data_IF_622743487319
#
_entry.id   IF_622743487319
#
_cell.length_a   1.000
_cell.length_b   1.000
_cell.length_c   1.000
_cell.angle_alpha   90.00
_cell.angle_beta   90.00
_cell.angle_gamma   90.00
#
_symmetry.space_group_name_H-M   'P 1'
#
loop_
_entity.id
_entity.type
_entity.pdbx_description
1 polymer ?
#
# COMPACT_ATOMS: atom_id res chain seq x y z
N UNK A 1 8.58 -15.04 -24.69
CA UNK A 1 8.20 -16.04 -24.40
C UNK A 1 7.40 -16.59 -23.04
N UNK A 2 7.79 -17.54 -22.31
CA UNK A 2 7.02 -17.35 -21.28
C UNK A 2 8.05 -17.95 -19.83
N UNK A 3 8.17 -16.87 -18.68
CA UNK A 3 9.24 -17.11 -17.99
C UNK A 3 8.02 -17.89 -16.67
N UNK A 4 8.77 -19.04 -15.36
CA UNK A 4 8.70 -19.37 -14.19
C UNK A 4 8.68 -18.32 -13.54
N UNK A 5 7.87 -18.15 -12.92
CA UNK A 5 8.36 -16.95 -11.59
C UNK A 5 8.79 -18.06 -10.51
N UNK A 6 9.86 -17.65 -9.35
CA UNK A 6 10.43 -18.63 -8.70
C UNK A 6 10.42 -17.75 -7.66
N UNK A 7 9.18 -17.62 -6.42
CA UNK A 7 9.30 -16.59 -5.58
C UNK A 7 10.31 -17.25 -4.38
N UNK A 8 11.60 -16.53 -3.93
CA UNK A 8 11.95 -16.76 -2.53
C UNK A 8 11.33 -16.36 -1.53
N UNK A 9 10.54 -17.40 -0.74
CA UNK A 9 9.46 -16.68 -0.10
C UNK A 9 10.17 -16.78 1.74
N UNK A 10 11.61 -17.39 1.27
CA UNK A 10 11.76 -17.31 3.00
C UNK A 10 12.53 -16.01 3.70
N UNK A 11 12.34 -14.88 2.47
CA UNK A 11 12.69 -13.61 3.01
C UNK A 11 11.56 -12.65 3.59
N UNK A 12 10.15 -13.32 3.29
CA UNK A 12 9.05 -12.74 3.59
C UNK A 12 7.82 -13.63 4.65
N UNK A 13 8.64 -14.25 4.92
CA UNK A 13 7.46 -15.31 5.83
C UNK A 13 8.11 -15.92 6.96
N UNK A 14 7.33 -16.51 8.30
CA UNK A 14 7.64 -17.51 9.54
C UNK A 14 7.79 -18.48 8.46
N UNK A 15 8.23 -19.95 9.27
CA UNK A 15 8.43 -20.99 8.87
C UNK A 15 7.39 -21.77 8.76
N UNK A 16 6.29 -21.80 9.47
CA UNK A 16 4.98 -22.53 9.32
C UNK A 16 4.38 -21.97 8.36
N UNK A 17 4.22 -20.34 7.61
CA UNK A 17 3.58 -19.99 6.74
C UNK A 17 4.55 -20.23 5.66
N UNK A 18 5.42 -20.10 5.49
CA UNK A 18 6.32 -20.58 4.28
C UNK A 18 5.59 -21.82 3.83
N UNK A 19 6.00 -23.20 5.12
CA UNK A 19 5.09 -24.59 4.51
C UNK A 19 4.39 -24.56 4.47
N UNK A 20 2.82 -23.51 4.57
CA UNK A 20 1.72 -23.76 4.35
C UNK A 20 1.38 -23.25 2.84
N UNK A 21 1.94 -22.00 2.73
CA UNK A 21 2.22 -22.20 1.31
C UNK A 21 3.17 -22.21 0.04
N UNK A 22 3.96 -23.22 0.94
CA UNK A 22 5.03 -24.20 -0.37
C UNK A 22 3.72 -25.43 -0.48
N UNK A 23 2.81 -25.90 0.45
CA UNK A 23 1.93 -26.20 0.50
C UNK A 23 0.85 -26.33 -0.90
N UNK A 24 0.38 -24.93 -0.71
CA UNK A 24 -1.09 -24.73 -1.74
C UNK A 24 -0.22 -24.03 -2.95
N UNK A 25 0.86 -23.70 -2.98
CA UNK A 25 1.71 -23.38 -3.93
C UNK A 25 1.92 -24.28 -4.90
N UNK A 26 2.17 -25.80 -4.50
CA UNK A 26 2.38 -26.70 -4.91
C UNK A 26 1.27 -27.51 -6.08
N UNK A 27 0.18 -26.36 -5.55
CA UNK A 27 -1.04 -26.90 -6.53
C UNK A 27 -1.06 -25.86 -7.67
N UNK A 28 -0.31 -24.60 -8.02
CA UNK A 28 -0.64 -23.97 -8.63
C UNK A 28 0.56 -23.27 -9.62
N UNK A 29 0.98 -22.88 -10.78
CA UNK A 29 2.14 -22.58 -11.18
C UNK A 29 1.72 -21.42 -11.63
N UNK A 30 2.92 -20.34 -11.38
CA UNK A 30 3.13 -19.15 -11.80
C UNK A 30 3.59 -18.45 -13.19
N UNK A 31 3.18 -17.94 -13.99
CA UNK A 31 3.91 -17.56 -15.18
C UNK A 31 3.65 -16.84 -15.66
N UNK A 32 5.19 -15.52 -16.03
CA UNK A 32 5.30 -14.16 -16.78
C UNK A 32 4.45 -14.51 -18.27
N UNK A 33 3.77 -13.97 -18.87
CA UNK A 33 3.22 -13.75 -20.54
C UNK A 33 3.91 -12.75 -21.29
N UNK A 34 4.84 -13.01 -21.40
CA UNK A 34 6.11 -12.20 -22.32
C UNK A 34 5.43 -12.62 -23.89
N UNK A 35 4.37 -12.21 -24.06
CA UNK A 35 4.30 -12.28 -25.61
C UNK A 35 2.63 -12.07 -25.67
N UNK A 36 2.25 -11.19 -25.76
CA UNK A 36 0.40 -10.73 -26.04
C UNK A 36 0.05 -11.87 -27.04
N UNK A 37 0.50 -12.06 -27.75
CA UNK A 37 0.02 -13.09 -28.69
C UNK A 37 0.14 -14.70 -28.92
N UNK A 38 0.02 -14.85 -27.50
CA UNK A 38 0.34 -16.15 -26.74
C UNK A 38 -1.13 -16.44 -25.74
N UNK A 39 -1.96 -17.82 -26.13
CA UNK A 39 -3.45 -17.64 -26.10
C UNK A 39 -3.80 -17.97 -24.55
N UNK A 40 -2.58 -17.45 -23.97
CA UNK A 40 -2.71 -17.36 -22.13
C UNK A 40 -2.81 -15.81 -22.02
N UNK A 41 -2.60 -14.76 -23.14
CA UNK A 41 -2.86 -13.76 -22.87
C UNK A 41 -4.32 -13.30 -23.15
N UNK A 42 -4.34 -14.06 -23.98
CA UNK A 42 -6.37 -14.18 -24.29
C UNK A 42 -7.18 -14.34 -23.74
N UNK A 43 -6.69 -15.79 -22.79
CA UNK A 43 -7.73 -16.23 -22.11
C UNK A 43 -7.86 -15.38 -20.87
N UNK A 44 -6.07 -14.72 -20.63
CA UNK A 44 -6.51 -13.92 -19.08
C UNK A 44 -7.05 -12.78 -19.33
N UNK A 45 -6.65 -11.88 -20.24
CA UNK A 45 -7.40 -10.98 -20.55
C UNK A 45 -9.08 -10.99 -20.55
N UNK A 46 -9.50 -11.99 -20.68
CA UNK A 46 -11.21 -11.90 -21.08
C UNK A 46 -11.71 -12.23 -19.81
N UNK A 47 -10.71 -13.04 -18.79
CA UNK A 47 -11.11 -12.73 -16.93
C UNK A 47 -11.25 -11.88 -17.19
N UNK A 48 -10.21 -11.06 -16.79
CA UNK A 48 -9.96 -9.32 -16.70
C UNK A 48 -10.84 -8.48 -17.05
N UNK A 49 -11.30 -8.54 -18.39
CA UNK A 49 -12.31 -7.89 -19.26
C UNK A 49 -13.81 -8.27 -18.32
N UNK A 50 -13.99 -9.33 -18.76
CA UNK A 50 -15.00 -9.73 -18.14
C UNK A 50 -15.99 -9.27 -16.52
N UNK A 51 -14.81 -9.07 -15.79
CA UNK A 51 -14.55 -8.58 -14.41
C UNK A 51 -14.81 -6.93 -14.31
N UNK A 52 -13.49 -6.30 -14.61
CA UNK A 52 -13.54 -5.15 -14.95
C UNK A 52 -13.90 -4.19 -15.83
N UNK A 53 -13.88 -4.51 -16.86
CA UNK A 53 -14.40 -3.91 -18.72
C UNK A 53 -16.20 -3.19 -18.64
N UNK A 54 -16.81 -3.93 -17.71
CA UNK A 54 -18.22 -3.43 -17.42
C UNK A 54 -18.22 -2.22 -16.63
N UNK A 55 -17.17 -1.93 -15.41
CA UNK A 55 -17.06 -0.54 -14.56
C UNK A 55 -16.21 0.30 -15.23
N UNK A 56 -15.73 0.37 -15.90
CA UNK A 56 -14.44 1.00 -16.78
C UNK A 56 -13.38 1.13 -15.58
N UNK A 57 -12.96 -0.11 -15.10
CA UNK A 57 -11.78 -0.31 -14.31
C UNK A 57 -10.79 -0.90 -14.83
N UNK A 58 -10.46 -0.92 -16.59
CA UNK A 58 -9.85 -2.21 -17.37
C UNK A 58 -9.20 -1.27 -18.69
N UNK A 59 -8.08 -1.54 -18.90
CA UNK A 59 -7.64 -0.86 -20.44
C UNK A 59 -8.41 -1.31 -21.95
N UNK A 60 -8.18 -1.04 -22.68
CA UNK A 60 -8.72 -1.69 -24.09
C UNK A 60 -7.63 -3.33 -24.52
N UNK A 61 -7.94 -3.94 -24.99
CA UNK A 61 -6.83 -4.98 -25.67
C UNK A 61 -5.55 -5.03 -26.23
N UNK A 62 -6.06 -4.13 -27.37
CA UNK A 62 -4.75 -3.31 -28.28
C UNK A 62 -4.05 -2.68 -27.75
N UNK A 63 -4.26 -1.88 -25.82
CA UNK A 63 -3.02 -0.89 -25.17
C UNK A 63 -2.65 -1.89 -24.54
N UNK A 64 -3.19 -3.03 -23.40
CA UNK A 64 -2.17 -4.10 -22.86
C UNK A 64 -1.30 -4.33 -24.11
N UNK A 65 -1.73 -4.73 -24.87
CA UNK A 65 -0.65 -5.84 -25.99
C UNK A 65 0.19 -4.99 -26.66
N UNK A 66 0.20 -3.25 -26.54
CA UNK A 66 1.74 -2.74 -27.07
C UNK A 66 2.14 -2.62 -26.19
N UNK A 67 1.82 -2.75 -24.72
CA UNK A 67 2.59 -2.53 -23.24
C UNK A 67 3.40 -4.06 -22.88
N UNK A 68 3.25 -5.25 -23.83
CA UNK A 68 3.45 -5.97 -23.81
C UNK A 68 5.30 -6.20 -25.01
N UNK A 69 4.46 -5.37 -25.87
CA UNK A 69 5.95 -4.98 -27.08
C UNK A 69 6.31 -4.00 -27.39
N UNK A 70 5.92 -2.75 -26.17
CA UNK A 70 7.61 -2.06 -26.03
C UNK A 70 8.35 -1.83 -24.86
N UNK A 71 9.72 -1.71 -25.18
CA UNK A 71 10.79 -2.25 -24.59
C UNK A 71 11.10 -1.11 -23.69
N UNK A 72 10.89 -2.45 -22.22
CA UNK A 72 10.76 -1.39 -21.05
C UNK A 72 12.35 -0.70 -20.64
N UNK A 73 13.12 -1.07 -21.81
CA UNK A 73 14.55 -0.35 -21.14
C UNK A 73 14.92 1.22 -21.77
N UNK A 74 14.02 1.53 -22.89
CA UNK A 74 13.49 3.55 -22.78
C UNK A 74 12.79 3.95 -22.07
N UNK A 75 12.81 5.06 -22.20
CA UNK A 75 12.30 5.23 -20.69
C UNK A 75 10.83 6.71 -21.83
N UNK A 76 9.75 6.43 -21.06
CA UNK A 76 8.98 7.73 -21.79
C UNK A 76 9.41 8.68 -21.26
N UNK A 77 8.90 10.11 -22.29
CA UNK A 77 9.33 11.49 -22.49
C UNK A 77 9.11 12.44 -20.48
N UNK A 78 8.76 11.29 -19.69
CA UNK A 78 8.88 12.46 -18.40
C UNK A 78 10.44 12.18 -17.78
N UNK A 79 11.20 10.79 -18.49
CA UNK A 79 12.31 9.82 -17.96
C UNK A 79 11.63 8.83 -16.73
N UNK A 80 10.23 8.66 -17.19
CA UNK A 80 9.83 7.79 -16.47
C UNK A 80 10.54 5.93 -17.46
N UNK A 81 10.93 5.11 -16.86
CA UNK A 81 10.69 3.46 -16.87
C UNK A 81 9.68 3.24 -16.39
N UNK A 82 9.23 2.49 -17.53
CA UNK A 82 7.92 1.56 -17.35
C UNK A 82 8.40 0.01 -17.89
N UNK A 83 7.98 -1.10 -16.62
CA UNK A 83 7.73 -2.49 -17.27
C UNK A 83 6.27 -2.99 -16.82
N UNK A 84 5.17 -3.23 -18.03
CA UNK A 84 4.23 -4.07 -17.74
C UNK A 84 4.26 -5.25 -17.20
N UNK A 85 3.79 -6.28 -17.06
CA UNK A 85 3.68 -7.56 -16.37
C UNK A 85 2.56 -8.39 -17.01
N UNK A 86 2.44 -9.25 -16.87
CA UNK A 86 1.10 -9.94 -16.87
C UNK A 86 1.14 -11.75 -16.27
N UNK A 87 0.85 -11.30 -15.33
CA UNK A 87 0.75 -13.45 -14.53
C UNK A 87 -0.71 -13.70 -14.65
N UNK A 88 0.03 -14.92 -15.19
CA UNK A 88 -1.19 -15.89 -15.24
C UNK A 88 -1.09 -17.16 -14.30
N UNK A 89 -1.68 -17.59 -13.06
CA UNK A 89 -1.48 -18.76 -12.39
C UNK A 89 -2.29 -19.94 -12.87
N UNK A 90 -1.71 -20.98 -13.10
CA UNK A 90 -2.52 -22.43 -13.32
C UNK A 90 -2.54 -23.27 -12.85
N UNK A 91 -4.20 -24.07 -12.82
CA UNK A 91 -3.66 -25.28 -11.49
C UNK A 91 -3.29 -26.51 -11.97
N UNK A 92 -3.43 -27.49 -11.54
CA UNK A 92 -2.43 -28.98 -11.77
C UNK A 92 -3.68 -29.26 -12.56
N UNK A 93 -4.65 -28.94 -13.24
CA UNK A 93 -5.10 -29.25 -14.52
C UNK A 93 -5.18 -28.49 -15.81
N UNK A 94 -3.81 -27.13 -15.86
CA UNK A 94 -3.18 -26.51 -16.87
C UNK A 94 -4.37 -25.33 -16.61
N UNK A 95 -4.91 -24.88 -16.44
CA UNK A 95 -6.67 -23.93 -16.29
C UNK A 95 -5.87 -22.80 -15.95
N UNK A 96 -5.98 -21.74 -16.20
CA UNK A 96 -5.84 -20.83 -15.67
C UNK A 96 -6.94 -20.40 -14.11
N UNK A 97 -6.20 -19.82 -13.11
CA UNK A 97 -7.04 -20.14 -11.91
C UNK A 97 -7.18 -18.73 -11.35
N UNK A 98 -5.66 -18.10 -11.52
CA UNK A 98 -5.75 -15.84 -11.26
C UNK A 98 -5.22 -15.31 -12.22
N UNK A 99 -5.35 -14.15 -12.47
CA UNK A 99 -4.67 -13.28 -13.70
C UNK A 99 -4.38 -12.28 -12.50
N UNK A 100 -3.11 -11.71 -12.84
CA UNK A 100 -2.79 -10.32 -12.29
C UNK A 100 -1.83 -9.50 -13.58
N UNK A 101 -2.21 -8.75 -13.69
CA UNK A 101 -1.52 -7.18 -14.81
C UNK A 101 -1.13 -6.26 -13.53
N UNK A 102 -0.25 -5.27 -14.53
CA UNK A 102 0.26 -4.09 -13.55
C UNK A 102 1.85 -3.86 -14.24
N UNK A 103 2.17 -2.69 -13.75
CA UNK A 103 3.78 -1.51 -14.65
C UNK A 103 4.15 -1.68 -13.07
N UNK A 104 5.99 -1.78 -13.40
CA UNK A 104 6.75 -1.26 -12.23
C UNK A 104 7.74 -0.12 -13.08
N UNK A 105 7.47 1.14 -12.07
CA UNK A 105 7.49 2.23 -12.61
C UNK A 105 8.75 3.19 -11.76
N UNK A 106 9.69 3.39 -12.31
CA UNK A 106 10.86 3.87 -11.58
C UNK A 106 11.39 5.27 -12.68
N UNK A 107 11.43 6.74 -11.84
CA UNK A 107 11.74 7.72 -12.50
C UNK A 107 12.85 8.59 -11.41
N UNK A 108 14.14 8.37 -11.74
CA UNK A 108 14.61 8.69 -10.75
C UNK A 108 14.90 10.40 -10.24
N UNK A 109 13.83 11.48 -11.23
CA UNK A 109 14.26 12.39 -11.19
C UNK A 109 12.63 13.04 -10.05
N UNK A 110 11.44 12.08 -10.21
CA UNK A 110 10.70 12.20 -9.44
C UNK A 110 11.25 11.81 -7.70
N UNK A 111 12.11 10.78 -8.05
CA UNK A 111 12.89 9.91 -6.56
C UNK A 111 13.67 9.34 -7.12
N UNK A 112 14.98 9.21 -6.56
CA UNK A 112 16.31 8.65 -7.07
C UNK A 112 16.05 7.17 -6.37
N UNK A 113 15.21 6.63 -5.47
CA UNK A 113 15.44 5.87 -4.62
C UNK A 113 13.97 5.19 -4.76
N UNK A 114 12.94 6.00 -5.10
CA UNK A 114 11.67 4.84 -5.16
C UNK A 114 11.28 3.78 -6.60
N UNK A 115 10.77 2.80 -6.11
CA UNK A 115 10.13 1.92 -7.11
C UNK A 115 8.67 1.31 -6.86
N UNK A 116 8.05 1.51 -7.43
CA UNK A 116 6.10 1.94 -7.64
C UNK A 116 6.43 0.67 -8.58
N UNK A 117 5.43 -0.20 -7.87
CA UNK A 117 4.98 -1.64 -8.41
C UNK A 117 3.39 -1.33 -8.47
N UNK A 118 2.71 -0.63 -9.55
CA UNK A 118 1.52 -0.62 -9.71
C UNK A 118 0.50 -1.75 -10.06
N UNK A 119 -0.38 -2.49 -9.28
CA UNK A 119 -0.81 -3.57 -9.51
C UNK A 119 -2.47 -2.95 -10.07
N UNK A 120 -2.67 -2.95 -10.85
CA UNK A 120 -3.77 -3.02 -11.75
C UNK A 120 -4.97 -3.75 -11.82
N UNK A 121 -5.21 -4.44 -12.24
CA UNK A 121 -6.06 -5.80 -12.02
C UNK A 121 -5.84 -6.92 -12.07
N UNK A 122 -6.80 -7.66 -10.80
CA UNK A 122 -6.41 -8.85 -10.14
C UNK A 122 -7.89 -10.03 -10.09
N UNK A 123 -7.50 -10.77 -11.14
CA UNK A 123 -8.90 -11.75 -11.10
C UNK A 123 -8.57 -13.30 -10.29
N UNK A 124 -9.59 -13.70 -9.84
CA UNK A 124 -9.27 -15.17 -9.08
C UNK A 124 -10.63 -15.81 -9.63
N UNK A 125 -10.53 -17.29 -10.27
CA UNK A 125 -11.38 -18.08 -10.33
C UNK A 125 -12.19 -18.50 -9.11
N UNK A 126 -13.68 -18.95 -8.90
CA UNK A 126 -14.12 -18.73 -7.55
C UNK A 126 -13.47 -20.11 -6.32
N UNK A 127 -13.58 -21.57 -7.47
CA UNK A 127 -12.52 -22.44 -7.11
C UNK A 127 -11.60 -22.04 -6.24
N UNK A 128 -10.63 -21.00 -6.76
CA UNK A 128 -9.23 -20.52 -6.31
C UNK A 128 -9.25 -19.58 -4.97
N UNK A 129 -10.50 -18.94 -4.74
CA UNK A 129 -10.46 -18.04 -3.95
C UNK A 129 -10.48 -18.93 -2.32
N UNK A 130 -9.95 -18.10 -1.42
CA UNK A 130 -9.85 -18.60 -0.28
C UNK A 130 -8.48 -18.98 0.03
N UNK A 131 -7.77 -19.42 -1.06
CA UNK A 131 -6.39 -19.77 -0.80
C UNK A 131 -5.23 -18.51 -0.87
N UNK A 132 -4.38 -18.97 -0.37
CA UNK A 132 -3.08 -18.30 -0.55
C UNK A 132 -2.79 -17.39 -2.16
N UNK A 133 -3.37 -18.34 -3.21
CA UNK A 133 -2.96 -17.84 -4.56
C UNK A 133 -3.12 -16.28 -4.47
N UNK A 134 -4.42 -15.85 -3.79
CA UNK A 134 -4.64 -13.93 -3.57
C UNK A 134 -3.22 -13.40 -2.96
N UNK A 135 -2.64 -13.91 -2.42
CA UNK A 135 -1.57 -13.19 -1.59
C UNK A 135 -0.59 -13.37 -2.73
N UNK A 136 -0.34 -14.45 -3.47
CA UNK A 136 1.32 -14.82 -4.21
C UNK A 136 1.34 -13.84 -5.29
N UNK A 137 -0.26 -13.65 -6.01
CA UNK A 137 -0.55 -12.60 -7.25
C UNK A 137 -0.34 -11.42 -6.91
N UNK A 138 -0.57 -11.29 -5.52
CA UNK A 138 -0.16 -9.40 -5.45
C UNK A 138 1.85 -8.91 -4.88
N UNK A 139 1.98 -10.43 -4.23
CA UNK A 139 3.63 -10.48 -3.70
C UNK A 139 4.41 -10.85 -4.88
N UNK A 140 4.11 -11.65 -5.79
CA UNK A 140 5.13 -11.64 -7.29
C UNK A 140 5.46 -10.97 -7.98
N UNK A 141 5.09 -9.79 -8.46
CA UNK A 141 5.63 -8.68 -8.79
C UNK A 141 6.79 -8.07 -8.43
N UNK A 142 6.91 -8.37 -7.42
CA UNK A 142 8.52 -7.82 -6.43
C UNK A 142 9.44 -8.39 -7.06
N UNK A 143 9.40 -9.52 -7.72
CA UNK A 143 10.68 -10.36 -8.24
C UNK A 143 10.68 -9.78 -9.43
N UNK A 144 9.98 -9.26 -10.09
CA UNK A 144 9.98 -8.86 -11.32
C UNK A 144 10.89 -7.52 -11.37
N UNK A 145 10.26 -6.73 -10.31
CA UNK A 145 10.34 -5.51 -10.71
C UNK A 145 12.10 -5.30 -9.54
N UNK A 146 12.72 -6.44 -8.76
CA UNK A 146 14.06 -6.75 -8.35
C UNK A 146 14.60 -7.19 -9.73
N UNK A 147 14.67 -7.90 -10.25
CA UNK A 147 15.22 -8.00 -11.75
C UNK A 147 15.14 -6.93 -12.74
N UNK A 148 14.01 -6.31 -12.82
CA UNK A 148 14.01 -5.11 -13.72
C UNK A 148 15.10 -3.54 -12.87
N UNK A 149 15.31 -3.74 -11.69
CA UNK A 149 15.77 -2.33 -11.21
C UNK A 149 17.37 -2.87 -11.24
N UNK A 150 17.63 -4.13 -11.43
CA UNK A 150 19.33 -5.00 -11.41
C UNK A 150 19.69 -4.92 -12.65
N UNK A 151 18.84 -4.99 -13.90
CA UNK A 151 19.08 -5.05 -15.38
C UNK A 151 19.06 -3.61 -15.74
N UNK A 152 18.15 -2.30 -15.35
CA UNK A 152 18.44 -1.18 -15.84
C UNK A 152 19.71 -0.39 -15.18
N UNK A 153 19.83 -0.88 -14.14
CA UNK A 153 21.23 -0.53 -13.34
C UNK A 153 22.45 -1.03 -13.90
N UNK A 154 22.54 -2.01 -14.61
CA UNK A 154 23.80 -3.05 -15.26
C UNK A 154 23.72 -2.21 -16.47
N UNK A 155 22.65 -1.42 -16.91
CA UNK A 155 22.93 -1.04 -18.50
C UNK A 155 23.26 0.76 -18.23
N UNK A 156 23.16 1.03 -16.94
CA UNK A 156 24.05 2.42 -16.80
C UNK A 156 22.49 3.03 -16.82
N UNK A 157 21.56 2.92 -16.92
CA UNK A 157 20.09 4.13 -16.97
C UNK A 157 19.35 4.32 -16.14
N UNK A 158 19.95 3.73 -14.61
CA UNK A 158 19.67 4.28 -12.86
C UNK A 158 21.05 3.42 -12.44
N UNK A 159 20.81 4.42 -11.12
CA UNK A 159 22.01 4.00 -10.39
C UNK A 159 21.27 3.75 -8.54
N UNK A 160 21.46 2.29 -8.50
CA UNK A 160 21.04 1.87 -7.50
C UNK A 160 21.72 2.36 -5.87
N UNK A 161 20.74 2.54 -4.97
CA UNK A 161 21.51 3.30 -3.61
C UNK A 161 22.45 1.95 -3.10
N UNK A 162 23.34 1.93 -2.38
CA UNK A 162 23.98 1.01 -1.96
C UNK A 162 23.80 0.37 -0.71
N UNK A 163 23.86 -0.99 -0.90
CA UNK A 163 23.09 -1.89 -0.06
C UNK A 163 23.10 -1.76 2.05
N UNK A 164 23.52 -0.92 2.26
CA UNK A 164 24.32 -0.09 4.04
C UNK A 164 23.84 1.14 3.76
N UNK A 165 22.78 1.67 2.77
CA UNK A 165 22.21 2.70 2.82
C UNK A 165 20.93 2.84 4.35
N UNK A 166 21.13 4.15 4.77
CA UNK A 166 19.60 3.79 5.77
C UNK A 166 18.80 3.62 5.40
N UNK A 167 17.64 3.09 6.02
CA UNK A 167 16.51 2.61 5.53
C UNK A 167 15.83 1.88 4.39
N UNK A 168 16.75 1.30 3.96
CA UNK A 168 16.77 1.15 2.47
C UNK A 168 17.19 -0.93 2.12
N UNK A 169 16.46 -1.81 2.88
CA UNK A 169 16.46 -3.33 2.81
C UNK A 169 16.59 -3.84 1.44
N UNK A 170 16.65 -2.97 0.70
CA UNK A 170 16.75 -3.74 -0.68
C UNK A 170 17.19 -2.46 -2.00
N UNK A 171 17.93 -1.81 -1.17
CA UNK A 171 18.72 -0.55 -1.93
C UNK A 171 17.23 0.32 -2.81
N UNK A 172 16.69 -0.13 -2.68
CA UNK A 172 15.26 0.42 -3.13
C UNK A 172 14.38 0.89 -2.08
N UNK A 173 13.60 1.73 -1.81
CA UNK A 173 12.52 2.11 -1.42
C UNK A 173 10.95 1.27 -2.43
N UNK A 174 11.03 0.20 -2.18
CA UNK A 174 9.94 -0.33 -3.28
C UNK A 174 8.90 -0.74 -2.66
N UNK A 175 7.41 0.61 -3.06
CA UNK A 175 6.31 0.60 -3.08
C UNK A 175 5.11 -0.23 -3.91
N UNK A 176 4.62 -1.34 -3.37
CA UNK A 176 3.58 -1.65 -4.20
C UNK A 176 1.90 -0.79 -3.84
N UNK A 177 1.56 -0.54 -4.95
CA UNK A 177 0.53 -0.10 -4.98
C UNK A 177 -0.94 -0.26 -5.61
N UNK A 178 -2.21 -0.17 -5.59
CA UNK A 178 -3.48 -0.96 -5.85
C UNK A 178 -4.14 0.29 -5.89
N UNK A 179 -5.23 0.30 -6.79
CA UNK A 179 -6.55 1.43 -7.12
C UNK A 179 -7.72 0.10 -6.04
N UNK A 180 -8.82 1.09 -5.36
CA UNK A 180 -9.51 -0.11 -4.96
C UNK A 180 -11.04 1.16 -5.12
N UNK A 181 -12.37 0.89 -5.38
CA UNK A 181 -13.47 1.44 -4.42
C UNK A 181 -13.43 1.64 -2.94
N UNK A 182 -13.62 2.78 -2.27
CA UNK A 182 -14.06 2.53 -1.25
C UNK A 182 -15.31 1.95 -0.67
N UNK A 183 -15.02 1.88 0.59
CA UNK A 183 -15.77 0.39 1.32
C UNK A 183 -17.69 0.74 1.78
N UNK A 184 -18.07 0.11 0.70
CA UNK A 184 -19.97 0.09 1.13
C UNK A 184 -19.94 -1.08 1.96
N UNK A 185 -20.64 -0.91 2.80
CA UNK A 185 -21.61 -2.17 3.58
C UNK A 185 -23.01 -2.99 2.71
N UNK A 186 -23.10 -2.64 1.92
CA UNK A 186 -23.97 -3.17 1.07
C UNK A 186 -23.56 -4.43 -0.14
N UNK A 187 -22.25 -3.92 -0.22
CA UNK A 187 -21.41 -4.83 -0.88
C UNK A 187 -20.48 -5.89 -0.84
N UNK A 188 -21.16 -7.08 -0.83
CA UNK A 188 -20.13 -8.01 -0.06
C UNK A 188 -18.93 -8.08 -0.52
N UNK A 189 -18.24 -7.80 -2.22
CA UNK A 189 -17.28 -7.70 -2.57
C UNK A 189 -16.30 -6.61 -2.43
N UNK A 190 -16.76 -5.14 -1.77
CA UNK A 190 -16.35 -4.22 -1.94
C UNK A 190 -15.21 -4.68 -0.11
N UNK A 191 -16.36 -4.84 0.95
CA UNK A 191 -15.43 -4.98 2.20
C UNK A 191 -14.72 -6.82 2.19
N UNK A 192 -14.90 -7.22 1.26
CA UNK A 192 -13.94 -8.46 1.07
C UNK A 192 -12.34 -8.02 0.24
N UNK A 193 -12.92 -6.94 -0.47
CA UNK A 193 -11.51 -6.64 -1.34
C UNK A 193 -10.47 -5.96 -0.49
N UNK A 194 -11.03 -5.36 -0.11
CA UNK A 194 -10.52 -4.07 2.10
C UNK A 194 -9.72 -5.19 2.76
N UNK A 195 -10.25 -6.55 3.33
CA UNK A 195 -9.59 -7.30 3.50
C UNK A 195 -8.64 -7.92 3.22
N UNK A 196 -8.89 -8.23 2.09
CA UNK A 196 -7.47 -8.80 1.39
C UNK A 196 -6.71 -7.75 1.21
N UNK A 197 -6.24 -6.78 1.26
CA UNK A 197 -5.48 -5.90 1.09
C UNK A 197 -5.30 -5.67 2.41
N UNK A 198 -5.82 -5.22 3.45
CA UNK A 198 -5.27 -5.42 4.94
C UNK A 198 -4.49 -6.68 5.64
N UNK A 199 -4.62 -7.70 5.15
CA UNK A 199 -4.12 -8.65 5.42
C UNK A 199 -3.04 -8.53 4.47
N UNK A 200 -2.91 -8.69 3.33
CA UNK A 200 -1.49 -8.17 2.81
C UNK A 200 -0.81 -7.28 3.03
N UNK A 201 -1.15 -6.43 4.31
CA UNK A 201 -0.27 -5.12 4.61
C UNK A 201 -0.60 -3.82 4.47
N UNK A 202 -1.10 -3.62 3.06
CA UNK A 202 -1.30 -2.65 2.61
C UNK A 202 -2.54 -1.41 3.41
N UNK A 203 -2.19 -0.52 3.50
CA UNK A 203 -2.78 0.54 4.22
C UNK A 203 -3.59 1.78 2.66
N UNK A 204 -4.38 2.64 3.10
CA UNK A 204 -5.03 3.37 2.13
C UNK A 204 -4.35 4.94 2.55
N UNK A 205 -3.93 5.60 1.51
CA UNK A 205 -3.57 6.61 1.77
C UNK A 205 -4.82 7.45 2.21
N UNK A 206 -4.45 8.29 3.33
CA UNK A 206 -6.18 8.83 3.84
C UNK A 206 -6.56 10.24 2.41
N UNK A 207 -7.88 10.09 2.02
CA UNK A 207 -8.49 10.89 1.17
C UNK A 207 -8.96 12.44 1.26
N UNK A 208 -8.80 12.85 2.73
CA UNK A 208 -8.45 14.49 3.06
C UNK A 208 -7.41 15.10 1.82
N UNK A 209 -6.38 14.13 1.76
CA UNK A 209 -4.92 15.01 1.50
C UNK A 209 -4.46 14.34 -0.18
N UNK A 210 -5.31 13.37 -0.49
CA UNK A 210 -5.19 12.54 -1.40
C UNK A 210 -6.61 12.28 -2.29
N UNK A 211 -7.36 12.75 -2.46
CA UNK A 211 -8.55 12.63 -3.24
C UNK A 211 -8.51 12.12 -4.73
N UNK A 212 -7.70 11.06 -4.57
CA UNK A 212 -7.22 9.98 -5.87
C UNK A 212 -8.48 9.78 -7.03
N UNK A 213 -8.37 9.67 -8.26
CA UNK A 213 -9.14 9.19 -9.32
C UNK A 213 -8.63 8.76 -10.09
N UNK A 214 -8.89 7.72 -10.54
CA UNK A 214 -8.70 6.57 -11.91
C UNK A 214 -8.98 7.66 -13.30
N UNK A 215 -8.41 7.83 -14.23
CA UNK A 215 -8.47 8.17 -15.35
C UNK A 215 -9.72 7.73 -16.14
N UNK A 216 -9.88 8.21 -16.92
CA UNK A 216 -11.61 7.67 -17.69
C UNK A 216 -10.78 6.93 -19.29
N UNK A 217 -10.79 5.52 -18.87
CA UNK A 217 -10.25 4.52 -20.13
C UNK A 217 -10.93 4.35 -21.11
N UNK A 218 -12.29 4.78 -21.39
CA UNK A 218 -12.73 5.31 -22.50
C UNK A 218 -12.31 5.68 -23.48
N UNK A 219 -12.78 5.43 -25.29
CA UNK A 219 -12.45 5.94 -26.45
C UNK A 219 -12.55 7.56 -26.34
N UNK A 220 -11.76 8.23 -26.66
CA UNK A 220 -11.25 9.09 -26.34
C UNK A 220 -12.45 9.82 -27.19
N UNK A 221 -13.16 9.30 -28.42
CA UNK A 221 -14.23 10.10 -28.99
C UNK A 221 -15.62 9.84 -28.29
N UNK A 222 -15.76 8.85 -27.15
CA UNK A 222 -16.75 8.71 -26.85
C UNK A 222 -16.80 9.56 -25.32
N UNK A 223 -15.91 10.28 -25.07
CA UNK A 223 -15.07 11.13 -24.17
C UNK A 223 -15.80 12.18 -24.51
N UNK A 224 -15.48 12.25 -25.43
CA UNK A 224 -15.58 13.89 -26.34
C UNK A 224 -17.23 14.57 -26.38
N UNK A 225 -17.63 12.75 -26.89
CA UNK A 225 -19.18 12.81 -27.03
C UNK A 225 -19.79 13.22 -25.49
N UNK A 226 -19.40 12.63 -24.41
CA UNK A 226 -20.02 12.14 -23.47
C UNK A 226 -19.70 13.06 -22.31
N UNK A 227 -18.44 13.53 -22.50
CA UNK A 227 -17.95 14.11 -21.37
C UNK A 227 -17.07 12.77 -20.16
N UNK A 228 -15.83 13.60 -20.00
CA UNK A 228 -14.57 12.87 -19.21
C UNK A 228 -15.46 12.42 -17.97
N UNK A 229 -15.28 11.37 -17.45
CA UNK A 229 -15.60 10.74 -16.10
C UNK A 229 -14.67 9.98 -15.35
N UNK A 230 -13.53 10.75 -14.41
CA UNK A 230 -12.68 9.61 -14.01
C UNK A 230 -13.22 9.52 -12.76
N UNK A 231 -13.06 8.07 -12.27
CA UNK A 231 -13.16 7.04 -11.21
C UNK A 231 -13.10 8.02 -9.71
N UNK A 232 -14.05 7.99 -8.95
CA UNK A 232 -12.94 8.54 -7.13
C UNK A 232 -12.99 7.22 -6.44
N UNK A 233 -11.81 6.34 -6.81
CA UNK A 233 -11.08 5.28 -6.26
C UNK A 233 -9.81 6.30 -4.71
N UNK A 234 -9.96 4.69 -3.65
CA UNK A 234 -8.99 4.69 -2.76
C UNK A 234 -7.54 4.30 -3.58
N UNK A 235 -6.49 4.85 -3.02
CA UNK A 235 -5.05 4.72 -3.65
C UNK A 235 -4.75 3.63 -2.53
N UNK A 236 -4.45 2.67 -2.38
CA UNK A 236 -3.41 1.51 -1.68
C UNK A 236 -2.28 1.52 -1.48
N UNK A 237 -1.24 1.54 -0.51
CA UNK A 237 0.07 1.34 -0.59
C UNK A 237 0.46 0.56 0.33
N UNK A 238 1.72 -0.42 0.05
CA UNK A 238 2.18 -1.16 0.80
C UNK A 238 3.85 -0.65 0.75
N UNK A 239 4.02 -0.32 1.87
CA UNK A 239 5.08 -0.11 1.94
C UNK A 239 6.54 -1.15 2.22
N UNK A 240 6.93 -1.75 1.19
CA UNK A 240 7.90 -2.66 1.73
C UNK A 240 8.86 -2.75 2.64
N UNK A 241 9.24 -3.58 3.96
CA UNK A 241 10.23 -3.58 5.04
C UNK A 241 9.62 -2.36 5.56
N UNK A 242 8.46 -1.41 5.63
CA UNK A 242 7.74 0.07 6.40
C UNK A 242 6.53 0.08 6.18
N UNK A 243 5.88 -1.31 6.35
CA UNK A 243 4.50 -1.69 6.87
C UNK A 243 3.93 -1.67 8.05
N UNK A 244 4.97 -0.76 9.05
CA UNK A 244 4.58 0.01 10.75
C UNK A 244 4.63 1.57 10.23
N UNK A 245 4.46 1.91 9.51
CA UNK A 245 5.12 3.39 9.54
C UNK A 245 3.46 3.76 8.68
N UNK A 246 2.75 4.51 9.53
CA UNK A 246 1.81 4.97 9.39
C UNK A 246 1.40 6.46 8.93
N UNK A 247 2.55 6.47 8.32
CA UNK A 247 2.87 7.97 7.63
C UNK A 247 3.65 8.18 6.33
N UNK A 248 2.96 8.73 5.52
CA UNK A 248 4.10 8.61 3.96
C UNK A 248 4.22 9.61 3.65
N UNK A 249 5.92 10.01 3.61
CA UNK A 249 6.31 11.27 3.24
C UNK A 249 6.17 12.11 2.18
N UNK A 250 5.57 13.58 2.06
CA UNK A 250 4.87 13.84 1.20
C UNK A 250 5.53 14.06 -0.29
N UNK A 251 6.99 13.93 -0.55
CA UNK A 251 7.94 13.86 -1.90
C UNK A 251 7.73 12.69 -2.11
N UNK A 252 7.21 11.48 -1.14
CA UNK A 252 6.94 9.78 -1.46
C UNK A 252 5.66 9.77 -2.56
N UNK A 253 4.63 10.75 -1.54
CA UNK A 253 3.32 10.62 -2.02
C UNK A 253 3.51 11.28 -3.56
N UNK A 254 4.06 12.89 -3.65
CA UNK A 254 4.30 13.09 -5.06
C UNK A 254 4.42 12.16 -6.03
N UNK A 255 6.04 11.55 -6.00
CA UNK A 255 6.92 10.77 -6.96
C UNK A 255 5.96 9.52 -6.89
N UNK A 256 5.10 9.20 -6.01
CA UNK A 256 4.37 7.87 -6.57
C UNK A 256 2.68 8.56 -6.95
N UNK A 257 2.30 9.49 -6.93
CA UNK A 257 1.28 9.95 -7.68
C UNK A 257 1.62 10.08 -9.34
N UNK A 258 2.53 10.74 -9.18
CA UNK A 258 3.24 11.29 -10.40
C UNK A 258 3.76 9.82 -11.30
N UNK A 259 4.46 8.63 -11.00
CA UNK A 259 4.91 7.90 -11.35
C UNK A 259 3.03 6.69 -11.91
N UNK A 260 1.92 7.00 -11.42
CA UNK A 260 1.17 6.64 -11.79
C UNK A 260 0.49 7.12 -12.79
N UNK A 261 0.56 8.36 -12.74
CA UNK A 261 -0.39 9.07 -14.19
C UNK A 261 0.78 9.19 -15.27
N UNK A 262 2.02 8.73 -15.22
CA UNK A 262 2.86 8.65 -16.51
C UNK A 262 2.24 7.00 -16.93
N UNK A 263 1.89 5.99 -16.11
CA UNK A 263 1.44 5.12 -16.79
C UNK A 263 0.15 5.12 -17.55
N UNK A 264 -0.48 6.13 -17.40
CA UNK A 264 -2.02 6.49 -17.89
C UNK A 264 -1.83 7.52 -19.20
N UNK A 265 -0.69 8.41 -18.93
CA UNK A 265 -0.36 9.04 -20.21
C UNK A 265 -0.18 8.56 -21.52
N UNK A 266 0.62 7.19 -21.83
CA UNK A 266 0.83 6.60 -22.74
C UNK A 266 -0.64 6.13 -23.81
N UNK A 267 -1.51 6.41 -22.62
CA UNK A 267 -2.95 5.77 -23.50
C UNK A 267 -4.20 6.44 -23.56
N UNK A 268 -3.97 7.71 -22.02
CA UNK A 268 -5.43 8.57 -21.78
C UNK A 268 -4.91 9.95 -22.30
N UNK A 269 -5.70 10.71 -22.90
CA UNK A 269 -5.20 11.71 -23.80
C UNK A 269 -5.16 12.81 -22.91
N UNK A 270 -4.37 13.90 -22.65
CA UNK A 270 -3.77 14.37 -21.57
C UNK A 270 -4.35 15.30 -20.63
N UNK A 271 -5.28 16.02 -21.61
CA UNK A 271 -6.25 16.95 -20.99
C UNK A 271 -7.33 16.34 -19.98
N UNK A 272 -7.50 15.29 -20.22
CA UNK A 272 -8.39 13.98 -19.21
C UNK A 272 -7.01 13.87 -18.27
N UNK A 273 -6.59 13.97 -18.01
CA UNK A 273 -5.43 13.48 -17.26
C UNK A 273 -5.07 14.67 -16.09
N UNK A 274 -4.60 15.93 -16.28
CA UNK A 274 -4.20 16.97 -15.59
C UNK A 274 -5.35 17.40 -14.60
N UNK A 275 -6.55 17.65 -14.60
CA UNK A 275 -7.43 17.60 -13.54
C UNK A 275 -6.93 17.25 -12.20
N UNK A 276 -6.86 15.36 -12.71
CA UNK A 276 -6.98 14.65 -11.58
C UNK A 276 -5.67 14.66 -10.69
N UNK A 277 -4.56 15.29 -11.68
CA UNK A 277 -2.79 14.69 -11.01
C UNK A 277 -2.76 15.95 -10.14
N UNK A 278 -3.40 17.30 -10.67
CA UNK A 278 -2.81 18.77 -10.19
C UNK A 278 -3.57 18.92 -8.77
N UNK A 279 -5.12 17.92 -8.52
CA UNK A 279 -6.01 18.43 -7.23
C UNK A 279 -4.98 17.60 -6.71
N UNK A 280 -4.50 16.45 -6.56
CA UNK A 280 -3.86 16.00 -5.79
C UNK A 280 -2.12 16.26 -5.09
N UNK A 281 -1.61 17.40 -6.15
CA UNK A 281 -0.23 17.94 -6.20
C UNK A 281 -0.40 18.72 -5.31
N UNK A 282 -1.48 19.59 -5.84
CA UNK A 282 -1.73 20.94 -4.98
C UNK A 282 -2.31 20.71 -3.53
N UNK A 283 -2.90 19.66 -3.68
CA UNK A 283 -3.15 19.36 -2.14
C UNK A 283 -1.81 18.75 -1.11
N UNK A 284 -1.04 18.30 -1.91
CA UNK A 284 0.16 17.94 -1.61
C UNK A 284 1.37 19.30 -0.89
N UNK A 285 1.05 20.31 -1.78
CA UNK A 285 1.75 21.39 -1.23
C UNK A 285 1.01 21.81 -0.37
N UNK A 286 -0.30 22.29 -0.21
CA UNK A 286 -0.95 23.14 0.75
C UNK A 286 -0.31 22.12 2.35
N UNK A 287 -0.27 20.62 2.20
CA UNK A 287 0.05 19.85 3.30
C UNK A 287 1.12 19.83 3.77
N UNK A 288 2.12 20.36 2.84
CA UNK A 288 3.62 20.37 3.03
C UNK A 288 4.32 21.42 4.18
N UNK A 289 3.30 22.54 3.80
CA UNK A 289 3.35 24.25 4.86
C UNK A 289 2.90 23.81 5.92
N UNK A 290 2.53 22.88 6.54
CA UNK A 290 2.50 22.41 7.37
C UNK A 290 2.86 20.96 8.22
N UNK A 291 2.58 19.97 7.43
CA UNK A 291 3.42 18.78 7.82
C UNK A 291 3.89 17.92 6.87
N UNK A 292 5.47 17.17 7.00
CA UNK A 292 6.09 16.62 6.18
C UNK A 292 5.51 15.29 5.64
N UNK A 293 4.30 14.67 6.11
CA UNK A 293 3.54 13.09 5.45
C UNK A 293 1.96 13.78 5.13
N UNK A 294 1.63 12.53 4.39
CA UNK A 294 0.36 12.28 5.00
C UNK A 294 -0.10 11.37 5.42
N UNK A 295 -0.95 11.10 6.32
CA UNK A 295 -1.14 9.71 7.05
C UNK A 295 -1.70 8.82 6.09
N UNK A 296 -1.19 7.46 6.28
CA UNK A 296 -2.24 5.83 6.24
C UNK A 296 -3.29 5.47 6.86
N UNK A 297 -4.25 5.23 6.83
CA UNK A 297 -5.71 4.96 7.19
C UNK A 297 -4.87 3.41 7.04
N UNK A 298 -4.76 2.48 7.99
CA UNK A 298 -3.96 0.69 8.45
C UNK A 298 -6.22 0.16 8.36
N UNK A 299 -5.42 -0.52 7.00
CA UNK A 299 -6.72 -1.45 6.53
C UNK A 299 -7.53 -2.11 7.60
N UNK A 300 -8.20 -3.14 7.81
CA UNK A 300 -8.39 -4.41 8.99
C UNK A 300 -8.55 -5.37 8.07
N UNK A 301 -7.81 -6.11 8.62
CA UNK A 301 -7.08 -7.81 8.98
C UNK A 301 -8.28 -8.92 9.72
N UNK A 302 -9.25 -8.53 10.29
CA UNK A 302 -10.14 -9.25 10.77
C UNK A 302 -11.82 -8.55 11.59
N UNK A 303 -12.44 -9.34 11.73
CA UNK A 303 -13.68 -8.94 12.54
C UNK A 303 -13.18 -8.02 13.52
N UNK A 304 -12.52 -7.83 14.43
CA UNK A 304 -11.92 -7.11 15.66
C UNK A 304 -11.61 -5.88 14.89
N UNK A 305 -11.05 -5.34 13.68
CA UNK A 305 -10.55 -4.16 13.38
C UNK A 305 -11.61 -3.81 12.29
N UNK A 306 -12.52 -4.15 11.91
CA UNK A 306 -13.44 -3.57 11.23
C UNK A 306 -14.15 -2.09 11.27
N UNK A 307 -13.63 -1.61 12.65
CA UNK A 307 -14.28 -0.19 12.40
C UNK A 307 -12.64 0.88 12.36
N UNK A 308 -11.97 0.44 11.35
CA UNK A 308 -10.93 1.15 10.74
C UNK A 308 -11.57 1.10 9.04
N UNK A 309 -12.78 0.67 8.49
CA UNK A 309 -13.76 0.88 7.29
C UNK A 309 -14.19 2.30 7.79
N UNK A 310 -14.59 2.64 9.29
CA UNK A 310 -15.24 3.96 9.38
C UNK A 310 -14.77 5.39 8.27
N UNK A 311 -13.41 5.49 8.33
CA UNK A 311 -13.04 6.91 7.88
C UNK A 311 -12.56 6.37 5.79
N UNK A 312 -13.19 5.54 5.77
CA UNK A 312 -13.34 5.21 4.33
C UNK A 312 -14.65 4.36 3.91
N UNK A 313 -15.54 4.69 4.00
CA UNK A 313 -17.48 4.30 4.12
C UNK A 313 -17.17 5.70 3.26
N UNK A 314 -17.88 5.24 1.82
CA UNK A 314 -17.93 5.52 0.38
C UNK A 314 -18.33 6.62 0.39
N UNK A 315 -19.89 6.67 1.26
CA UNK A 315 -20.97 8.01 1.21
C UNK A 315 -20.32 8.78 2.13
N UNK A 316 -19.70 8.60 2.70
CA UNK A 316 -19.13 10.32 3.85
C UNK A 316 -17.77 10.31 3.36
N UNK A 317 -17.25 9.74 2.14
CA UNK A 317 -16.00 10.25 1.76
C UNK A 317 -16.67 10.80 0.41
N UNK A 318 -17.13 10.61 -0.34
CA UNK A 318 -18.01 11.21 -1.71
C UNK A 318 -18.33 12.38 -1.07
N UNK A 319 -19.25 12.25 -0.12
CA UNK A 319 -19.85 14.10 0.01
C UNK A 319 -18.91 14.58 0.79
N UNK A 320 -17.63 14.59 1.27
CA UNK A 320 -16.81 15.17 1.75
C UNK A 320 -15.91 15.91 0.95
N UNK A 321 -15.25 14.79 0.04
CA UNK A 321 -14.16 15.33 -0.88
C UNK A 321 -14.16 15.11 -2.62
N UNK A 322 -15.40 14.70 -2.69
CA UNK A 322 -16.23 14.39 -4.32
C UNK A 322 -17.53 15.30 -4.34
N UNK A 323 -18.05 16.25 -3.54
CA UNK A 323 -19.53 16.86 -3.62
C UNK A 323 -20.03 17.20 -4.80
N UNK A 324 -18.99 17.85 -5.82
CA UNK A 324 -19.53 18.45 -7.12
C UNK A 324 -19.42 17.19 -8.26
N UNK A 325 -19.12 15.73 -8.06
CA UNK A 325 -18.78 15.17 -9.20
C UNK A 325 -19.95 14.03 -9.68
N UNK A 326 -20.40 14.57 -10.63
CA UNK A 326 -21.78 13.52 -11.66
C UNK A 326 -21.72 12.86 -11.50
N UNK A 327 -20.62 11.27 -11.17
CA UNK A 327 -20.85 10.11 -11.43
C UNK A 327 -21.51 9.84 -9.68
N UNK A 328 -20.66 10.87 -8.67
CA UNK A 328 -21.04 10.58 -7.22
C UNK A 328 -22.21 11.48 -6.79
N UNK A 329 -22.64 12.10 -7.39
CA UNK A 329 -23.64 12.70 -7.51
C UNK A 329 -25.18 11.52 -7.63
N UNK A 330 -24.62 11.04 -8.53
CA UNK A 330 -26.22 9.64 -8.64
C UNK A 330 -26.09 8.83 -7.11
N UNK A 331 -25.02 8.20 -6.36
CA UNK A 331 -24.74 7.62 -5.86
C UNK A 331 -25.37 8.30 -4.52
N UNK A 332 -24.52 9.57 -4.27
CA UNK A 332 -24.89 10.45 -2.85
C UNK A 332 -26.96 10.39 -2.68
N UNK A 333 -27.09 10.51 -4.36
CA UNK A 333 -29.04 10.64 -4.41
C UNK A 333 -29.41 9.48 -4.10
N UNK A 334 -28.73 7.93 -4.13
CA UNK A 334 -29.52 6.81 -4.41
C UNK A 334 -29.68 6.31 -2.92
N UNK A 335 -30.13 4.48 -3.20
CA UNK A 335 -31.12 4.66 -1.94
C UNK A 335 -30.20 4.87 -0.40
N UNK A 336 -28.61 4.65 -0.39
CA UNK A 336 -27.88 5.41 1.10
C UNK A 336 -28.19 6.82 1.65
N UNK A 337 -28.52 7.20 0.74
CA UNK A 337 -28.79 8.73 1.36
C UNK A 337 -30.16 8.47 2.59
N UNK A 338 -30.62 7.58 2.44
CA UNK A 338 -31.59 7.39 3.37
C UNK A 338 -31.52 6.44 4.49
N UNK A 339 -30.72 5.43 4.34
CA UNK A 339 -29.97 4.45 5.10
C UNK A 339 -29.05 5.47 5.95
N UNK A 340 -28.32 6.18 5.67
CA UNK A 340 -27.51 6.74 6.40
C UNK A 340 -27.84 8.22 7.23
N UNK A 341 -29.43 8.19 7.18
CA UNK A 341 -30.53 8.84 8.57
C UNK A 341 -30.15 8.35 9.62
N UNK A 342 -30.09 6.94 9.64
CA UNK A 342 -29.88 6.38 11.35
C UNK A 342 -28.54 6.78 11.24
N UNK A 343 -27.89 7.45 12.60
CA UNK A 343 -26.90 7.70 12.88
C UNK A 343 -26.30 6.39 13.41
N UNK A 344 -26.95 5.12 13.44
CA UNK A 344 -25.89 3.96 13.90
C UNK A 344 -25.99 2.76 12.44
N UNK A 345 -26.20 3.56 11.67
CA UNK A 345 -26.34 2.27 10.32
C UNK A 345 -24.66 1.97 10.08
N UNK A 346 -24.06 2.23 9.81
CA UNK A 346 -22.90 2.30 9.76
C UNK A 346 -22.00 1.27 11.28
N UNK A 347 -22.62 1.53 12.15
CA UNK A 347 -22.44 0.53 13.34
C UNK A 347 -22.55 -0.87 13.57
N UNK A 348 -24.29 -0.61 13.40
CA UNK A 348 -24.87 -1.96 12.58
C UNK A 348 -24.77 -3.10 11.67
N UNK A 349 -23.97 -2.21 10.26
CA UNK A 349 -23.59 -3.10 9.23
C UNK A 349 -21.90 -3.73 9.57
N UNK A 350 -21.29 -3.17 10.50
CA UNK A 350 -20.01 -3.29 10.70
C UNK A 350 -20.14 -4.78 11.79
N UNK A 351 -21.04 -4.54 12.61
CA UNK A 351 -21.54 -5.55 13.59
C UNK A 351 -21.97 -7.01 12.76
N UNK A 352 -22.75 -6.82 11.84
CA UNK A 352 -23.56 -7.58 11.01
C UNK A 352 -22.20 -8.30 10.21
N UNK A 353 -21.14 -7.64 9.67
CA UNK A 353 -20.07 -7.80 9.15
C UNK A 353 -18.81 -8.89 10.13
N UNK A 354 -18.81 -8.27 11.02
CA UNK A 354 -18.14 -9.20 12.14
C UNK A 354 -18.86 -10.26 12.71
N UNK A 355 -20.08 -10.48 12.77
CA UNK A 355 -20.69 -11.88 12.72
C UNK A 355 -20.60 -13.04 11.37
N UNK A 356 -20.78 -12.21 10.65
CA UNK A 356 -20.67 -12.91 9.03
C UNK A 356 -18.98 -13.60 8.95
N UNK A 357 -18.15 -12.61 8.90
CA UNK A 357 -16.81 -13.36 9.52
C UNK A 357 -16.25 -14.42 10.45
N UNK A 358 -16.85 -14.25 11.73
CA UNK A 358 -16.33 -14.90 12.83
C UNK A 358 -17.21 -16.37 12.06
N UNK A 359 -18.81 -16.57 11.67
CA UNK A 359 -19.50 -17.59 11.47
C UNK A 359 -18.83 -18.43 10.12
N UNK A 360 -17.54 -17.67 9.78
CA UNK A 360 -16.76 -18.85 8.88
C UNK A 360 -15.64 -19.76 9.01
N UNK A 361 -16.35 -21.04 8.54
CA UNK A 361 -15.24 -21.64 9.25
C UNK A 361 -13.47 -21.95 8.83
N UNK A 362 -13.15 -22.05 9.81
CA UNK A 362 -11.71 -21.51 9.87
C UNK A 362 -10.42 -21.90 9.07
N UNK A 363 -10.67 -22.78 7.78
CA UNK A 363 -10.43 -23.34 6.74
C UNK A 363 -9.72 -22.54 6.31
N UNK A 364 -9.96 -21.01 6.02
CA UNK A 364 -9.51 -20.20 5.01
C UNK A 364 -8.19 -19.38 5.45
N UNK A 365 -7.13 -19.67 5.29
CA UNK A 365 -6.19 -19.23 4.96
C UNK A 365 -5.63 -17.90 5.02
N UNK A 366 -5.08 -17.21 6.51
CA UNK A 366 -4.86 -15.91 6.19
C UNK A 366 -3.85 -15.92 7.65
N UNK A 367 -2.73 -15.35 7.34
CA UNK A 367 -1.63 -14.73 8.59
C UNK A 367 -2.72 -13.32 9.36
N UNK A 368 -2.04 -13.07 10.64
CA UNK A 368 -2.74 -12.37 11.33
C UNK A 368 -1.37 -11.59 11.13
N UNK A 369 -2.24 -10.04 11.37
CA UNK A 369 -1.00 -8.80 11.62
C UNK A 369 -0.25 -8.58 12.96
N UNK A 370 -0.84 -9.55 13.98
CA UNK A 370 -0.53 -9.68 15.60
C UNK A 370 -0.74 -10.47 15.98
N UNK A 371 0.70 -11.31 17.09
CA UNK A 371 0.71 -10.84 18.18
C UNK A 371 2.36 -10.96 18.38
N UNK A 372 2.96 -10.08 18.96
CA UNK A 372 4.10 -10.69 19.94
C UNK A 372 5.30 -10.39 18.79
N UNK A 373 5.36 -10.14 17.90
CA UNK A 373 7.04 -9.82 16.93
C UNK A 373 7.24 -8.24 16.67
N UNK A 374 8.83 -8.54 17.60
CA UNK A 374 9.38 -6.91 17.36
C UNK A 374 10.59 -7.55 16.00
N UNK A 375 10.69 -6.71 14.94
CA UNK A 375 11.49 -6.71 14.14
C UNK A 375 13.18 -6.16 14.84
N UNK A 376 14.13 -7.25 15.76
CA UNK A 376 14.89 -6.48 16.33
C UNK A 376 16.05 -6.22 15.16
N UNK A 377 16.19 -5.03 14.48
CA UNK A 377 17.04 -4.67 13.75
C UNK A 377 17.84 -3.86 14.76
N UNK A 378 17.69 -3.66 16.02
CA UNK A 378 18.74 -2.93 16.86
C UNK A 378 19.89 -4.29 17.26
N UNK A 379 20.78 -4.07 17.26
CA UNK A 379 22.06 -4.74 18.16
C UNK A 379 21.53 -4.21 19.43
N UNK A 380 21.28 -5.56 19.95
CA UNK A 380 21.12 -5.69 22.17
C UNK A 380 22.47 -4.96 22.21
N UNK A 381 22.26 -3.89 22.91
CA UNK A 381 23.52 -4.18 23.84
C UNK A 381 24.01 -5.33 24.67
N UNK A 382 25.19 -5.20 24.39
CA UNK A 382 25.78 -6.66 25.42
C UNK A 382 25.10 -6.69 27.16
N UNK A 383 24.32 -7.36 26.96
CA UNK A 383 24.00 -7.71 28.66
C UNK A 383 24.12 -7.86 29.39
N UNK A 384 24.34 -6.84 30.61
CA UNK A 384 25.41 -6.77 31.52
C UNK A 384 25.01 -8.78 32.41
N UNK A 385 26.56 -9.32 32.71
CA UNK A 385 26.20 -11.01 33.54
C UNK A 385 25.50 -10.99 34.28
N UNK A 386 24.12 -11.73 34.02
CA UNK A 386 22.86 -11.83 34.89
C UNK A 386 23.82 -12.66 36.44
N UNK A 387 23.45 -11.72 37.34
CA UNK A 387 23.86 -12.44 38.89
C UNK A 387 23.01 -13.56 38.80
N UNK A 388 23.36 -14.51 39.22
CA UNK A 388 22.77 -15.87 39.68
C UNK A 388 22.72 -15.75 41.15
N UNK A 389 21.75 -15.69 41.09
CA UNK A 389 21.50 -15.79 42.88
C UNK A 389 21.21 -17.17 43.48
N UNK A 390 22.39 -17.79 44.17
CA UNK A 390 22.09 -19.30 44.49
C UNK A 390 20.79 -19.70 45.36
N UNK A 391 20.76 -21.04 45.48
CA UNK A 391 20.29 -21.07 46.69
C UNK A 391 19.80 -23.02 46.48
N UNK A 392 20.01 -23.87 47.20
CA UNK A 392 21.20 -24.17 48.40
C UNK A 392 22.24 -25.35 48.27
N UNK A 393 23.44 -24.89 48.52
CA UNK A 393 23.43 -25.92 50.02
C UNK A 393 25.31 -26.18 49.81
N UNK A 394 25.84 -25.61 51.33
CA UNK A 394 26.83 -26.06 52.04
C UNK A 394 28.01 -25.37 51.59
N UNK A 395 29.18 -24.66 52.51
CA UNK A 395 30.31 -24.92 53.15
C UNK A 395 31.39 -25.10 52.26
N UNK A 396 32.17 -23.93 52.58
CA UNK A 396 33.58 -23.61 53.25
C UNK A 396 34.23 -22.16 52.54
N UNK A 397 34.80 -21.40 53.65
CA UNK A 397 36.40 -21.29 53.67
C UNK A 397 36.89 -20.06 52.69
N UNK A 398 37.22 -18.49 52.94
CA UNK A 398 38.14 -18.34 53.15
C UNK A 398 39.66 -18.18 52.13
N UNK A 399 39.97 -17.49 51.43
CA UNK A 399 41.31 -16.27 51.75
C UNK A 399 41.68 -15.43 51.04
N UNK A 400 42.04 -13.89 51.07
CA UNK A 400 42.95 -13.06 50.44
C UNK A 400 43.15 -12.36 49.32
N UNK A 401 42.78 -11.01 49.23
CA UNK A 401 43.39 -10.11 49.07
C UNK A 401 43.46 -9.44 47.00
N UNK A 402 44.05 -8.43 46.25
CA UNK A 402 43.47 -7.13 46.85
C UNK A 402 42.79 -6.30 45.73
N UNK A 403 42.60 -4.99 46.07
CA UNK A 403 42.07 -4.44 45.18
C UNK A 403 43.44 -3.39 44.35
N UNK A 404 42.77 -2.48 43.38
CA UNK A 404 43.82 -1.31 42.88
C UNK A 404 43.14 0.28 43.17
N UNK A 405 43.64 1.26 43.18
CA UNK A 405 43.61 2.07 43.86
C UNK A 405 42.52 3.36 43.56
N UNK A 406 42.28 4.44 44.59
CA UNK A 406 41.59 5.42 44.62
C UNK A 406 42.06 6.47 43.73
N UNK A 407 41.37 7.57 42.80
CA UNK A 407 41.77 8.88 42.68
C UNK A 407 40.81 9.76 43.10
N UNK A 408 41.11 10.33 43.87
CA UNK A 408 40.72 11.73 44.28
C UNK A 408 40.06 12.35 43.39
N UNK A 409 39.21 12.98 43.10
CA UNK A 409 38.81 14.70 42.84
C UNK A 409 38.00 14.86 43.71
N UNK A 410 38.15 16.35 44.64
CA UNK A 410 37.79 17.05 45.96
C UNK A 410 37.61 18.29 45.37
N UNK A 411 36.06 19.10 46.49
CA UNK A 411 36.03 20.36 45.99
C UNK A 411 35.07 20.82 45.32
N UNK A 412 33.56 20.77 45.83
CA UNK A 412 32.91 21.70 46.77
C UNK A 412 32.24 22.56 45.48
N UNK A 413 30.38 23.03 45.42
CA UNK A 413 30.40 23.85 46.28
C UNK A 413 30.37 25.26 46.15
N UNK A 414 30.01 26.36 46.06
CA UNK A 414 28.11 26.05 46.41
C UNK A 414 27.50 27.29 45.83
N UNK A 415 26.69 28.38 45.39
CA UNK A 415 25.94 28.69 46.40
C UNK A 415 24.05 29.07 45.36
N UNK A 416 23.03 29.20 46.22
CA UNK A 416 21.79 29.04 45.95
C UNK A 416 20.66 30.51 46.03
N UNK A 417 19.99 30.44 45.96
CA UNK A 417 18.89 31.57 46.03
C UNK A 417 19.21 32.87 45.06
N UNK A 418 18.46 33.72 44.53
CA UNK A 418 16.75 34.38 45.15
C UNK A 418 16.67 35.21 43.83
N UNK A 419 15.39 35.58 43.38
CA UNK A 419 13.92 35.65 43.94
C UNK A 419 12.79 36.49 42.88
N UNK A 420 11.94 36.07 43.04
CA UNK A 420 10.21 36.89 42.63
C UNK A 420 10.15 37.80 41.57
N UNK A 421 8.65 37.64 41.51
CA UNK A 421 8.47 39.26 40.33
C UNK A 421 7.06 38.80 39.46
N UNK A 422 5.93 38.06 39.42
CA UNK A 422 4.79 38.74 39.44
C UNK A 422 4.99 39.74 38.62
N UNK A 423 3.29 39.73 38.32
CA UNK A 423 2.77 40.67 36.59
C UNK A 423 1.26 39.67 35.79
N UNK A 424 0.40 40.17 36.56
CA UNK A 424 -1.12 40.14 36.12
C UNK A 424 -1.32 41.15 34.75
N UNK A 425 -2.11 41.08 33.87
CA UNK A 425 -3.08 40.73 33.82
C UNK A 425 -3.69 40.77 32.43
N UNK A 426 -4.85 40.36 31.84
CA UNK A 426 -5.98 41.14 30.84
C UNK A 426 -5.25 41.59 29.51
N UNK A 427 -6.06 41.78 28.19
CA UNK A 427 -7.57 40.99 28.05
C UNK A 427 -7.92 41.45 26.62
N UNK A 428 -9.06 40.62 26.09
CA UNK A 428 -10.03 40.75 24.78
C UNK A 428 -10.01 41.91 24.04
N UNK A 429 -9.86 41.52 22.66
CA UNK A 429 -10.71 42.52 21.67
C UNK A 429 -10.72 41.64 20.19
N UNK A 430 -12.24 41.87 19.81
CA UNK A 430 -12.08 41.81 18.41
C UNK A 430 -13.71 41.83 18.32
N UNK A 431 -13.98 42.21 17.31
CA UNK A 431 -13.38 43.00 15.82
C UNK A 431 -13.85 44.21 15.59
N UNK A 432 -14.07 44.78 14.36
CA UNK A 432 -15.14 45.07 13.39
C UNK A 432 -15.58 44.79 12.31
N UNK A 433 -16.64 44.94 11.71
CA UNK A 433 -17.48 44.28 10.63
C UNK A 433 -17.75 45.49 9.86
N UNK A 434 -17.40 45.60 8.48
CA UNK A 434 -18.17 46.16 7.27
C UNK A 434 -17.72 45.70 5.93
N UNK A 435 -18.71 45.20 5.45
CA UNK A 435 -19.47 45.54 4.48
C UNK A 435 -18.24 46.07 3.04
N UNK A 436 -18.34 45.16 2.28
CA UNK A 436 -18.58 45.84 0.67
C UNK A 436 -18.75 44.45 -0.45
#
# INVERSE_FOLDING_TARGET
MKKRVRLCMKDLFHQDVVEMIERETRKYELWSVDNPDAPEFDEGYQLLWDTFGPTAEMERKDVLRKFLRDDPFEPEPSGTYMRYFFLVARGADGKIRGVRDGTILVNPAYSPDLCVVYLAHIYMRPEARGTVLSYWLRISPVEIAMQYLLDLHTMGKITLPAPNSPGKYFGMRLNLTAESEYFSPEEPVSWQRVLFYGRGGFDAINPRHFPYRQPDFRDPEQIEETGNRPLPLMLLVRRMGRERQAQLPIDEARALMRLLYDDFADHCAPEFLENSLQLVLDRLEERAKRKKYVELLPLPSGPSTLHRLKPLFRYNVFNRYYPNDPIVASYLNGPMREQVKNPRFLDEQLTRIAGELEGRPRGYVYGSRDKDFTWEGTPLAPSPPEHETDGPDTERLDTDRPGPPELDDEWSAEVQERSDGSGEAHAWASPPSSER
#
